data_IF_149661436874
#
_entry.id   IF_149661436874
#
_cell.length_a   1.000
_cell.length_b   1.000
_cell.length_c   1.000
_cell.angle_alpha   90.00
_cell.angle_beta   90.00
_cell.angle_gamma   90.00
#
_symmetry.space_group_name_H-M   'P 1'
#
loop_
_entity.id
_entity.type
_entity.pdbx_description
1 polymer ?
#
# COMPACT_ATOMS: atom_id res chain seq x y z
N UNK A 1 21.30 17.84 5.16
CA UNK A 1 21.32 16.29 3.75
C UNK A 1 19.55 16.12 4.19
N UNK A 2 18.99 16.86 2.84
CA UNK A 2 17.45 16.14 3.37
C UNK A 2 17.58 14.71 2.79
N UNK A 3 16.89 13.83 3.99
CA UNK A 3 16.52 12.88 3.79
C UNK A 3 15.09 13.01 3.70
N UNK A 4 14.62 13.17 2.04
CA UNK A 4 13.35 12.87 1.73
C UNK A 4 12.87 11.47 2.48
N UNK A 5 11.76 11.62 3.22
CA UNK A 5 11.08 9.87 3.25
C UNK A 5 10.92 9.77 1.91
N UNK A 6 11.51 8.46 1.73
CA UNK A 6 11.49 8.03 0.44
C UNK A 6 10.78 6.54 0.50
N UNK A 7 9.14 6.14 0.83
CA UNK A 7 8.46 5.00 1.79
C UNK A 7 8.09 4.38 0.39
N UNK A 8 7.82 3.24 0.14
CA UNK A 8 7.01 2.52 -0.73
C UNK A 8 5.86 1.97 0.32
N UNK A 9 4.81 1.78 -0.60
CA UNK A 9 3.57 1.30 0.28
C UNK A 9 3.26 0.37 -1.11
N UNK A 10 2.53 -1.08 -0.55
CA UNK A 10 1.97 -1.89 -0.97
C UNK A 10 0.63 -2.66 -0.75
N UNK A 11 -0.18 -2.96 -1.86
CA UNK A 11 -1.23 -3.73 -1.48
C UNK A 11 -1.00 -4.75 -2.02
N UNK A 12 -0.96 -5.70 -0.84
CA UNK A 12 -0.92 -7.39 -1.15
C UNK A 12 -2.23 -8.25 -0.61
N UNK A 13 -2.69 -9.35 -1.39
CA UNK A 13 -3.36 -10.41 -0.80
C UNK A 13 -3.38 -11.45 -1.28
N UNK A 14 -4.11 -12.35 -0.19
CA UNK A 14 -3.95 -13.56 -0.95
C UNK A 14 -5.34 -14.08 -0.91
N UNK A 15 -5.56 -15.11 -2.18
CA UNK A 15 -6.42 -15.98 -1.54
C UNK A 15 -6.55 -17.31 -1.32
N UNK A 16 -8.07 -17.87 -0.26
CA UNK A 16 -8.17 -18.93 0.72
C UNK A 16 -6.52 -19.35 0.62
N UNK A 17 -5.98 -18.60 2.01
CA UNK A 17 -5.05 -18.31 2.25
C UNK A 17 -3.58 -18.95 1.86
N UNK A 18 -3.74 -18.79 0.43
CA UNK A 18 -2.48 -19.35 -0.21
C UNK A 18 -1.29 -18.31 -0.30
N UNK A 19 -0.63 -18.43 -1.21
CA UNK A 19 0.37 -17.37 -1.84
C UNK A 19 -0.20 -15.92 -1.88
N UNK A 20 1.15 -15.06 -1.06
CA UNK A 20 1.08 -13.62 -1.25
C UNK A 20 1.21 -13.43 -2.63
N UNK A 21 0.34 -12.48 -2.72
CA UNK A 21 0.40 -11.19 -3.65
C UNK A 21 0.51 -10.24 -4.30
N UNK A 22 1.10 -8.97 -4.47
CA UNK A 22 1.01 -7.84 -4.98
C UNK A 22 0.30 -7.55 -5.81
N UNK A 23 -0.97 -6.41 -5.22
CA UNK A 23 -1.79 -6.40 -6.37
C UNK A 23 -1.56 -4.98 -6.61
N UNK A 24 -0.97 -4.16 -6.12
CA UNK A 24 -0.41 -2.51 -6.23
C UNK A 24 0.84 -2.22 -5.58
N UNK A 25 1.62 -1.14 -5.52
CA UNK A 25 2.84 -0.45 -5.48
C UNK A 25 2.63 1.02 -5.66
N UNK A 26 2.97 1.68 -5.10
CA UNK A 26 3.23 2.92 -5.30
C UNK A 26 4.36 3.65 -4.07
N UNK A 27 5.27 4.84 -5.02
CA UNK A 27 6.27 5.12 -4.36
C UNK A 27 6.15 7.11 -3.88
N UNK A 28 5.76 7.30 -2.82
CA UNK A 28 5.50 8.55 -2.12
C UNK A 28 6.95 8.76 -1.95
N UNK A 29 7.36 9.83 -2.49
CA UNK A 29 8.57 10.97 -1.70
C UNK A 29 7.83 11.75 -0.88
N UNK A 30 7.55 12.79 -0.18
CA UNK A 30 7.25 13.40 0.79
C UNK A 30 7.36 14.99 -0.23
N UNK A 31 6.27 15.10 -0.50
CA UNK A 31 5.79 16.30 -1.36
C UNK A 31 4.48 17.28 -1.04
N UNK A 32 4.29 16.91 0.27
CA UNK A 32 2.99 17.76 1.16
C UNK A 32 1.62 17.16 0.59
N UNK A 33 1.74 16.28 -0.37
CA UNK A 33 0.19 15.74 -0.71
C UNK A 33 -0.17 14.70 -0.33
N UNK A 34 -1.22 13.92 -0.27
CA UNK A 34 -2.12 12.83 -0.06
C UNK A 34 -2.70 12.23 -1.65
N UNK A 35 -1.75 11.21 -1.47
CA UNK A 35 -2.10 10.37 -2.52
C UNK A 35 -3.62 9.18 -2.44
N UNK A 36 -4.32 10.15 -2.79
CA UNK A 36 -5.40 8.65 -2.93
C UNK A 36 -5.35 7.49 -3.69
N UNK A 37 -5.49 6.83 -3.61
CA UNK A 37 -5.36 5.92 -4.72
C UNK A 37 -6.52 4.86 -4.67
N UNK A 38 -6.84 4.75 -5.81
CA UNK A 38 -7.95 3.83 -6.31
C UNK A 38 -7.56 2.18 -6.94
N UNK A 39 -8.00 1.28 -6.43
CA UNK A 39 -7.23 0.04 -7.37
C UNK A 39 -8.70 -0.85 -7.57
N UNK A 40 -8.43 -1.51 -8.87
CA UNK A 40 -9.58 -2.01 -9.26
C UNK A 40 -9.21 -3.02 -8.99
N UNK A 41 -10.54 -4.12 -8.21
CA UNK A 41 -10.49 -5.37 -7.44
C UNK A 41 -11.10 -6.66 -8.39
N UNK A 42 -12.12 -6.40 -9.47
CA UNK A 42 -12.73 -6.96 -10.70
C UNK A 42 -12.31 -8.36 -10.70
N UNK A 43 -11.00 -8.19 -10.69
CA UNK A 43 -10.12 -9.81 -11.04
C UNK A 43 -10.08 -10.69 -9.43
N UNK A 44 -10.68 -9.94 -9.10
CA UNK A 44 -10.85 -11.17 -7.31
C UNK A 44 -12.44 -11.49 -6.82
N UNK A 45 -13.07 -10.85 -7.80
CA UNK A 45 -14.79 -11.26 -7.76
C UNK A 45 -15.16 -12.42 -7.30
N UNK A 46 -15.34 -12.73 -6.03
CA UNK A 46 -16.15 -13.89 -6.07
C UNK A 46 -15.05 -15.18 -5.15
N UNK A 47 -14.21 -14.26 -4.83
CA UNK A 47 -12.56 -15.09 -3.94
C UNK A 47 -13.18 -14.38 -2.78
N UNK A 48 -12.32 -15.33 -1.75
CA UNK A 48 -12.15 -15.34 -0.71
C UNK A 48 -10.90 -14.69 -0.30
N UNK A 49 -10.79 -13.46 0.02
CA UNK A 49 -9.30 -12.32 -0.11
C UNK A 49 -9.33 -12.15 1.05
N UNK A 50 -8.07 -12.19 1.75
CA UNK A 50 -7.35 -11.65 2.79
C UNK A 50 -6.35 -10.43 1.96
N UNK A 51 -6.64 -9.01 2.26
CA UNK A 51 -6.35 -7.56 1.40
C UNK A 51 -4.84 -7.55 3.22
N UNK A 52 -3.64 -7.29 2.41
CA UNK A 52 -2.39 -7.36 3.57
C UNK A 52 -2.16 -5.31 2.99
N UNK A 53 -2.18 -4.35 3.88
CA UNK A 53 -1.18 -3.10 3.89
C UNK A 53 -0.01 -3.24 4.20
N UNK A 54 0.92 -3.12 3.30
CA UNK A 54 2.27 -3.04 3.43
C UNK A 54 2.81 -1.55 3.57
N UNK A 55 3.90 -1.33 4.30
CA UNK A 55 4.99 0.16 4.21
C UNK A 55 6.22 -0.65 3.94
N UNK A 56 7.23 -0.19 3.22
CA UNK A 56 8.59 -0.30 3.07
C UNK A 56 9.31 0.87 3.07
N UNK A 57 10.40 1.19 3.88
CA UNK A 57 10.92 2.67 4.42
C UNK A 57 12.35 1.99 3.06
N UNK A 58 12.81 2.97 2.10
CA UNK A 58 13.75 3.17 1.42
C UNK A 58 14.82 3.61 2.39
N UNK A 59 15.44 3.32 3.31
CA UNK A 59 16.73 3.70 4.24
C UNK A 59 16.37 4.23 5.28
N UNK A 60 16.62 4.70 6.35
CA UNK A 60 16.80 5.38 7.26
C UNK A 60 15.02 5.55 7.62
N UNK A 61 14.05 4.82 8.64
CA UNK A 61 12.83 4.97 9.01
C UNK A 61 12.83 6.60 9.79
N UNK A 62 13.98 6.99 10.43
CA UNK A 62 14.01 8.40 11.08
C UNK A 62 13.43 9.54 10.65
N UNK A 63 12.56 9.75 11.12
CA UNK A 63 11.52 11.16 10.15
C UNK A 63 10.33 10.94 9.76
N UNK A 64 10.01 9.22 9.26
CA UNK A 64 9.07 8.96 8.10
C UNK A 64 7.97 8.72 8.10
N UNK A 65 7.31 10.04 8.52
CA UNK A 65 5.40 9.35 8.78
C UNK A 65 4.94 8.86 7.54
N UNK A 66 4.58 7.13 7.42
CA UNK A 66 3.69 6.68 6.71
C UNK A 66 2.63 6.37 7.30
N UNK A 67 1.48 6.25 6.68
CA UNK A 67 0.14 6.08 7.38
C UNK A 67 -0.95 5.91 6.09
N UNK A 68 -1.51 4.53 6.16
CA UNK A 68 -2.46 4.22 5.40
C UNK A 68 -3.93 5.27 6.67
N UNK A 69 -4.21 5.90 5.39
CA UNK A 69 -5.53 6.40 5.86
C UNK A 69 -6.87 6.39 5.53
N UNK A 70 -8.24 6.00 6.01
CA UNK A 70 -8.92 5.38 6.23
C UNK A 70 -8.93 4.55 4.57
N UNK A 71 -8.76 3.42 4.76
CA UNK A 71 -8.91 2.14 3.93
C UNK A 71 -10.09 1.55 3.71
N UNK A 72 -10.60 1.56 2.03
CA UNK A 72 -12.09 1.42 2.53
C UNK A 72 -12.68 0.18 1.10
N UNK A 73 -13.29 -0.80 1.44
CA UNK A 73 -13.72 -1.61 -0.13
C UNK A 73 -14.73 -1.25 -0.55
N UNK A 74 -15.25 -0.52 -1.57
CA UNK A 74 -16.35 -0.09 -1.82
C UNK A 74 -17.15 -1.13 -3.48
N UNK A 75 -18.33 -1.43 -3.33
CA UNK A 75 -18.96 -1.71 -4.47
C UNK A 75 -18.58 -0.82 -5.81
#
# INVERSE_FOLDING_TARGET
SDSNCDVKFKLNYRIDGGAERTLATWHEVQDDDFNRIKVDLDDLAGEDVQFILLVEANGSPENDLAMWFGPRIEP
#
